data_IF_140359119714
#
_entry.id   IF_140359119714
#
_cell.length_a   1.000
_cell.length_b   1.000
_cell.length_c   1.000
_cell.angle_alpha   90.00
_cell.angle_beta   90.00
_cell.angle_gamma   90.00
#
_symmetry.space_group_name_H-M   'P 1'
#
loop_
_entity.id
_entity.type
_entity.pdbx_description
1 polymer ?
#
# COMPACT_ATOMS: atom_id res chain seq x y z
N UNK A 1 -14.11 -27.00 -4.65
CA UNK A 1 -15.89 -26.43 -5.00
C UNK A 1 -15.47 -24.45 -4.37
N UNK A 2 -15.73 -23.90 -5.54
CA UNK A 2 -15.63 -22.43 -5.29
C UNK A 2 -16.59 -22.47 -3.63
N UNK A 3 -16.16 -21.23 -2.54
CA UNK A 3 -16.86 -20.72 -1.86
C UNK A 3 -18.57 -19.99 -2.33
N UNK A 4 -19.67 -20.52 -2.08
CA UNK A 4 -20.88 -20.05 -2.35
C UNK A 4 -20.91 -18.27 -2.75
N UNK A 5 -20.76 -17.39 -3.66
CA UNK A 5 -20.77 -16.11 -3.93
C UNK A 5 -22.14 -15.94 -3.94
N UNK A 6 -22.69 -14.98 -2.50
CA UNK A 6 -24.04 -14.33 -2.58
C UNK A 6 -23.80 -13.01 -2.97
N UNK A 7 -25.59 -12.24 -3.01
CA UNK A 7 -25.12 -10.59 -3.48
C UNK A 7 -25.91 -10.34 -2.28
N UNK A 8 -25.42 -9.41 -1.67
CA UNK A 8 -25.73 -8.76 -0.42
C UNK A 8 -26.02 -6.77 -0.56
N UNK A 9 -27.41 -6.97 0.00
CA UNK A 9 -27.98 -5.40 0.09
C UNK A 9 -28.18 -5.24 1.36
N UNK A 10 -27.57 -3.75 1.51
CA UNK A 10 -28.00 -3.04 2.74
C UNK A 10 -29.40 -2.59 2.49
N UNK A 11 -30.42 -2.44 3.36
CA UNK A 11 -31.63 -1.19 3.89
C UNK A 11 -31.80 -0.26 4.25
N UNK A 12 -32.32 0.79 3.89
CA UNK A 12 -32.60 1.75 4.88
C UNK A 12 -32.90 1.31 6.43
N UNK A 13 -33.25 0.36 7.06
CA UNK A 13 -34.17 -0.16 8.50
C UNK A 13 -32.57 -0.04 9.14
N UNK A 14 -33.04 0.87 10.13
CA UNK A 14 -32.25 0.95 11.90
C UNK A 14 -32.97 0.90 12.63
N UNK A 15 -32.21 0.21 13.96
CA UNK A 15 -33.11 0.13 14.87
C UNK A 15 -32.74 -0.67 16.08
N UNK A 16 -32.98 -0.51 17.57
CA UNK A 16 -32.32 -0.83 18.52
C UNK A 16 -32.50 -2.49 18.76
N UNK A 17 -33.89 -2.60 17.90
CA UNK A 17 -34.56 -3.93 18.33
C UNK A 17 -34.39 -4.79 16.67
N UNK A 18 -34.03 -5.78 16.57
CA UNK A 18 -34.47 -6.93 14.94
C UNK A 18 -35.71 -6.40 14.66
N UNK A 19 -35.70 -5.69 13.19
CA UNK A 19 -37.23 -5.90 12.64
C UNK A 19 -37.75 -7.18 12.66
N UNK A 20 -39.69 -6.80 12.70
CA UNK A 20 -39.79 -7.95 11.80
C UNK A 20 -39.87 -8.29 10.39
N UNK A 21 -40.01 -9.38 9.89
CA UNK A 21 -39.55 -9.81 8.44
C UNK A 21 -40.62 -9.11 7.72
N UNK A 22 -41.93 -8.16 7.99
CA UNK A 22 -42.50 -7.91 7.54
C UNK A 22 -42.25 -6.61 7.37
N UNK A 23 -41.78 -6.26 8.20
CA UNK A 23 -41.13 -4.58 7.68
C UNK A 23 -41.13 -4.17 6.16
N UNK A 24 -41.71 -3.06 5.88
CA UNK A 24 -41.55 -2.74 4.87
C UNK A 24 -40.27 -1.59 4.64
N UNK A 25 -39.22 -0.94 4.98
CA UNK A 25 -38.22 -0.84 5.12
C UNK A 25 -36.75 -1.91 4.73
N UNK A 26 -37.28 -2.68 5.11
CA UNK A 26 -36.35 -4.43 4.74
C UNK A 26 -36.43 -4.57 3.24
N UNK A 27 -37.28 -3.70 2.16
CA UNK A 27 -37.62 -3.68 1.19
C UNK A 27 -36.50 -2.69 0.31
N UNK A 28 -36.84 -1.58 1.05
CA UNK A 28 -35.88 0.07 0.57
C UNK A 28 -34.53 -0.57 0.75
N UNK A 29 -33.63 -0.32 -0.36
CA UNK A 29 -32.12 -0.49 -0.80
C UNK A 29 -31.78 0.70 -0.37
N UNK A 30 -30.77 0.92 0.35
CA UNK A 30 -29.61 2.25 0.84
C UNK A 30 -29.14 2.35 -0.47
N UNK A 31 -29.17 3.69 -0.65
CA UNK A 31 -28.60 4.35 -1.59
C UNK A 31 -27.25 5.33 -0.91
N UNK A 32 -26.09 5.37 -1.54
CA UNK A 32 -24.87 6.03 -0.91
C UNK A 32 -24.25 7.55 -2.03
N UNK A 33 -24.99 8.22 -0.93
CA UNK A 33 -24.59 9.79 -1.37
C UNK A 33 -23.80 10.19 -0.46
N UNK A 34 -22.89 9.97 0.70
CA UNK A 34 -21.77 10.10 0.94
C UNK A 34 -20.24 10.11 0.11
N UNK A 35 -19.38 11.31 0.27
CA UNK A 35 -18.88 11.83 -0.55
C UNK A 35 -18.91 11.44 -2.29
N UNK A 36 -17.92 11.14 -2.91
CA UNK A 36 -18.04 10.79 -4.10
C UNK A 36 -18.80 9.86 -4.88
N UNK A 37 -19.64 9.01 -3.77
CA UNK A 37 -20.75 7.92 -4.11
C UNK A 37 -22.36 8.93 -4.71
N UNK A 38 -22.21 8.48 -6.02
CA UNK A 38 -23.56 9.73 -6.87
C UNK A 38 -24.64 8.77 -6.74
N UNK A 39 -26.02 8.45 -4.93
CA UNK A 39 -26.92 7.67 -5.10
C UNK A 39 -26.54 6.13 -5.69
N UNK A 40 -25.45 5.63 -5.10
CA UNK A 40 -25.18 4.08 -6.09
C UNK A 40 -25.65 3.35 -4.86
N UNK A 41 -26.66 2.57 -5.58
CA UNK A 41 -27.18 1.31 -4.25
C UNK A 41 -25.99 0.21 -3.63
N UNK A 42 -26.28 0.38 -2.34
CA UNK A 42 -25.29 -0.22 -1.68
C UNK A 42 -25.60 -1.90 -1.62
N UNK A 43 -25.37 -2.57 -2.77
CA UNK A 43 -25.10 -3.84 -3.29
C UNK A 43 -23.97 -4.72 -4.09
N UNK A 44 -23.42 -6.00 -3.55
CA UNK A 44 -22.63 -5.91 -3.41
C UNK A 44 -21.91 -7.74 -3.42
N UNK A 45 -21.28 -8.28 -3.97
CA UNK A 45 -20.90 -9.59 -4.08
C UNK A 45 -19.76 -9.70 -3.23
N UNK A 46 -20.34 -10.89 -2.18
CA UNK A 46 -19.22 -10.92 -0.87
C UNK A 46 -19.23 -12.73 -1.35
N UNK A 47 -17.87 -13.20 -0.93
CA UNK A 47 -17.57 -13.91 -1.13
C UNK A 47 -16.87 -15.16 -0.16
N UNK A 48 -16.85 -14.42 1.42
CA UNK A 48 -16.96 -15.07 2.58
C UNK A 48 -17.59 -15.33 3.45
N UNK A 49 -17.85 -16.44 3.78
CA UNK A 49 -19.02 -17.00 5.02
C UNK A 49 -19.02 -15.83 5.84
N UNK A 50 -20.91 -15.55 6.58
CA UNK A 50 -21.22 -14.43 7.20
C UNK A 50 -20.20 -14.66 8.42
N UNK A 51 -19.91 -13.60 9.52
CA UNK A 51 -19.18 -13.54 10.41
C UNK A 51 -19.85 -14.13 11.70
N UNK A 52 -19.41 -14.92 12.83
CA UNK A 52 -19.85 -16.03 13.68
C UNK A 52 -20.94 -15.52 14.55
N UNK A 53 -20.88 -13.78 14.71
CA UNK A 53 -22.16 -13.38 15.34
C UNK A 53 -23.26 -12.83 14.18
N UNK A 54 -23.48 -13.23 12.94
CA UNK A 54 -24.51 -12.78 12.08
C UNK A 54 -25.63 -13.57 12.67
N UNK A 55 -27.01 -12.89 12.63
CA UNK A 55 -27.85 -13.14 13.19
C UNK A 55 -29.26 -13.17 12.28
N UNK A 56 -29.35 -14.51 11.67
CA UNK A 56 -30.47 -14.72 10.85
C UNK A 56 -31.86 -14.12 11.18
N UNK A 57 -32.45 -13.58 10.68
CA UNK A 57 -33.95 -13.23 11.27
C UNK A 57 -35.28 -13.66 10.41
N UNK A 58 -34.49 -13.79 9.27
CA UNK A 58 -35.47 -14.65 8.37
C UNK A 58 -35.80 -14.62 6.76
N UNK A 59 -36.53 -14.98 5.81
CA UNK A 59 -36.92 -14.98 4.75
C UNK A 59 -37.23 -13.83 4.27
N UNK A 60 -36.95 -13.00 3.36
CA UNK A 60 -37.68 -12.10 2.12
C UNK A 60 -37.80 -12.59 0.89
N UNK A 61 -38.65 -13.01 0.27
CA UNK A 61 -39.03 -13.66 -0.68
C UNK A 61 -38.89 -12.14 -1.78
N UNK A 62 -37.51 -12.64 -2.78
CA UNK A 62 -37.39 -11.43 -3.65
C UNK A 62 -38.11 -11.99 -4.85
N UNK A 63 -39.22 -10.71 -5.06
CA UNK A 63 -39.75 -9.98 -6.17
C UNK A 63 -39.28 -9.76 -7.39
N UNK A 64 -39.85 -9.63 -8.51
CA UNK A 64 -39.22 -9.56 -9.93
C UNK A 64 -38.29 -8.95 -10.33
N UNK A 65 -38.26 -7.72 -9.35
CA UNK A 65 -37.24 -6.53 -9.71
C UNK A 65 -36.44 -6.50 -9.04
N UNK A 66 -36.26 -7.27 -7.53
CA UNK A 66 -35.42 -7.38 -6.73
C UNK A 66 -34.42 -8.68 -7.10
N UNK A 67 -34.95 -9.87 -8.49
CA UNK A 67 -34.02 -11.07 -8.86
C UNK A 67 -33.32 -10.41 -9.77
N UNK A 68 -33.97 -9.07 -10.35
CA UNK A 68 -32.82 -8.71 -11.50
C UNK A 68 -31.51 -7.71 -11.26
N UNK A 69 -31.45 -7.26 -9.72
CA UNK A 69 -30.05 -6.52 -9.44
C UNK A 69 -29.20 -7.44 -9.51
N UNK A 70 -28.14 -6.29 -10.36
CA UNK A 70 -26.75 -6.74 -10.64
C UNK A 70 -25.69 -5.99 -9.60
N UNK A 71 -24.98 -6.13 -9.40
CA UNK A 71 -24.07 -5.75 -8.63
C UNK A 71 -22.66 -5.88 -9.66
N UNK A 72 -21.71 -5.10 -9.84
CA UNK A 72 -20.44 -4.96 -10.16
C UNK A 72 -19.16 -5.09 -9.32
N UNK A 73 -19.43 -4.61 -7.96
CA UNK A 73 -18.93 -4.25 -7.26
C UNK A 73 -18.77 -5.75 -6.35
N UNK A 74 -17.75 -5.43 -4.99
CA UNK A 74 -17.46 -6.95 -4.90
C UNK A 74 -17.02 -6.33 -3.49
N UNK A 75 -16.89 -6.91 -2.19
CA UNK A 75 -17.14 -6.75 -0.89
C UNK A 75 -16.71 -7.69 0.51
N UNK A 76 -16.40 -7.50 1.44
CA UNK A 76 -16.67 -7.88 2.79
C UNK A 76 -17.05 -8.03 3.88
N UNK A 77 -17.84 -9.02 4.14
CA UNK A 77 -18.79 -8.93 5.43
C UNK A 77 -17.91 -7.61 7.08
N UNK A 78 -16.66 -7.71 6.82
CA UNK A 78 -16.09 -6.92 7.44
C UNK A 78 -15.96 -5.29 7.66
N UNK A 79 -16.04 -5.06 5.85
CA UNK A 79 -16.17 -3.95 5.00
C UNK A 79 -17.56 -3.19 4.54
N UNK A 80 -18.34 -4.63 4.24
CA UNK A 80 -19.83 -3.78 3.74
C UNK A 80 -20.54 -3.13 5.12
N UNK A 81 -20.40 -3.42 6.12
CA UNK A 81 -21.22 -2.36 7.11
C UNK A 81 -20.34 -1.22 7.52
N UNK A 82 -19.10 -0.21 6.63
CA UNK A 82 -18.52 0.12 7.49
C UNK A 82 -19.52 1.24 6.25
N UNK A 83 -19.86 1.55 4.93
CA UNK A 83 -20.15 2.15 4.04
C UNK A 83 -21.75 2.63 4.63
N UNK A 84 -22.44 1.09 5.41
CA UNK A 84 -23.78 1.82 5.81
C UNK A 84 -23.35 3.15 6.97
N UNK A 85 -22.84 2.46 8.33
CA UNK A 85 -22.30 3.73 8.87
C UNK A 85 -21.85 4.65 8.67
N UNK A 86 -21.03 4.82 7.18
CA UNK A 86 -20.70 6.26 6.85
C UNK A 86 -21.58 7.08 6.16
N UNK A 87 -23.03 6.07 5.34
CA UNK A 87 -23.64 6.71 4.79
C UNK A 87 -24.90 7.58 5.84
N UNK A 88 -25.19 6.63 7.12
CA UNK A 88 -25.47 7.07 8.61
C UNK A 88 -24.98 8.27 8.91
N UNK A 89 -23.55 8.34 9.19
CA UNK A 89 -23.02 9.73 9.21
C UNK A 89 -23.29 10.41 8.49
N UNK A 90 -23.23 10.17 7.30
CA UNK A 90 -23.09 11.50 6.45
C UNK A 90 -24.62 12.16 6.35
N UNK A 91 -26.14 11.34 7.12
CA UNK A 91 -26.94 12.04 6.94
C UNK A 91 -27.36 12.59 8.07
N UNK A 92 -27.13 12.13 9.38
CA UNK A 92 -27.13 12.50 10.69
C UNK A 92 -25.93 13.09 11.42
N UNK A 93 -24.49 13.29 11.00
CA UNK A 93 -23.27 13.24 11.73
C UNK A 93 -22.27 14.30 10.77
N UNK A 94 -22.88 14.66 9.85
CA UNK A 94 -21.82 15.18 8.76
C UNK A 94 -20.84 16.31 8.90
N UNK A 95 -21.10 17.40 9.70
CA UNK A 95 -20.15 18.29 10.46
C UNK A 95 -19.23 17.54 11.51
N UNK A 96 -19.65 16.27 12.22
CA UNK A 96 -18.60 15.91 12.76
C UNK A 96 -17.28 15.01 12.28
N UNK A 97 -18.04 14.11 11.09
CA UNK A 97 -17.31 13.32 9.71
C UNK A 97 -16.66 14.01 9.23
N UNK A 98 -17.01 15.11 8.64
CA UNK A 98 -16.03 16.14 7.96
C UNK A 98 -14.85 16.68 9.01
N UNK A 99 -15.31 16.53 10.35
CA UNK A 99 -14.32 17.76 11.04
C UNK A 99 -13.35 16.19 11.58
N UNK A 100 -13.25 14.95 11.22
CA UNK A 100 -12.85 14.11 11.88
C UNK A 100 -11.39 13.73 10.65
N UNK A 101 -12.36 13.45 9.68
CA UNK A 101 -11.79 13.75 7.73
C UNK A 101 -10.55 14.73 7.86
N UNK A 102 -10.46 16.08 7.76
CA UNK A 102 -9.80 16.65 8.21
C UNK A 102 -8.82 16.86 9.03
N UNK A 103 -9.35 16.60 10.57
CA UNK A 103 -8.00 16.34 11.23
C UNK A 103 -6.90 15.07 10.65
N UNK A 104 -7.70 13.75 9.80
CA UNK A 104 -6.70 12.61 9.85
C UNK A 104 -5.79 13.11 8.41
N UNK A 105 -6.54 13.73 7.81
CA UNK A 105 -6.03 14.84 6.62
C UNK A 105 -4.98 15.48 7.28
N UNK A 106 -4.65 16.57 7.97
CA UNK A 106 -4.35 17.10 8.55
C UNK A 106 -3.13 16.62 9.14
N UNK A 107 -3.29 15.36 9.95
CA UNK A 107 -2.18 14.55 10.82
C UNK A 107 -1.28 14.08 9.55
N UNK A 108 -2.02 13.57 8.55
CA UNK A 108 -1.27 12.80 7.47
C UNK A 108 -0.31 13.88 6.72
N UNK A 109 -0.73 14.70 6.54
CA UNK A 109 0.19 15.96 5.88
C UNK A 109 0.96 16.52 6.39
N UNK A 110 0.77 16.56 8.04
CA UNK A 110 2.33 16.94 9.00
C UNK A 110 3.13 16.02 8.81
N UNK A 111 2.32 14.55 8.66
CA UNK A 111 3.63 12.85 8.92
C UNK A 111 4.15 13.50 7.81
N UNK A 112 3.79 13.11 6.55
CA UNK A 112 4.43 13.68 5.21
C UNK A 112 5.08 14.78 4.79
N UNK A 113 5.21 16.39 5.67
CA UNK A 113 5.65 17.00 5.29
C UNK A 113 7.45 17.14 6.45
N UNK A 114 7.34 16.77 8.07
CA UNK A 114 7.91 15.87 8.83
C UNK A 114 8.85 15.09 8.03
N UNK A 115 8.27 13.97 7.38
CA UNK A 115 9.23 12.66 6.72
C UNK A 115 9.61 13.14 5.67
N UNK A 116 9.42 14.23 4.30
CA UNK A 116 9.89 14.99 3.42
C UNK A 116 11.58 15.66 4.20
N UNK A 117 11.01 16.55 5.23
CA UNK A 117 12.21 17.61 6.16
C UNK A 117 13.11 16.42 6.50
N UNK A 118 12.44 15.66 7.06
CA UNK A 118 13.76 14.27 8.37
C UNK A 118 14.52 13.89 7.03
N UNK A 119 13.98 12.87 5.63
CA UNK A 119 14.31 12.66 4.51
C UNK A 119 15.68 13.40 3.92
N UNK A 120 14.99 14.63 3.38
CA UNK A 120 15.87 15.57 3.26
C UNK A 120 17.38 16.02 3.76
N UNK A 121 17.20 16.22 5.43
CA UNK A 121 18.11 16.09 6.25
C UNK A 121 18.71 14.81 6.15
N UNK A 122 18.52 13.70 6.06
CA UNK A 122 19.35 12.44 6.07
C UNK A 122 20.25 12.46 4.95
N UNK A 123 19.44 12.83 3.58
CA UNK A 123 20.13 13.02 2.69
C UNK A 123 21.51 13.89 2.70
N UNK A 124 21.05 15.31 2.93
CA UNK A 124 22.12 16.04 2.96
C UNK A 124 23.88 15.44 4.13
N UNK A 125 23.43 14.85 4.49
CA UNK A 125 23.92 14.58 6.01
C UNK A 125 25.15 12.83 5.12
N UNK A 126 24.66 12.77 4.03
CA UNK A 126 25.46 11.43 3.89
C UNK A 126 26.79 11.56 2.79
N UNK A 127 27.80 11.03 3.25
CA UNK A 127 28.73 10.75 2.80
C UNK A 127 29.27 9.24 2.44
N UNK A 128 30.13 9.43 1.21
CA UNK A 128 29.94 7.87 0.90
C UNK A 128 31.38 7.21 1.92
N UNK A 129 31.89 7.90 3.09
CA UNK A 129 32.74 7.03 3.85
C UNK A 129 32.01 7.05 4.84
N UNK A 130 30.51 7.09 5.16
CA UNK A 130 28.90 7.27 6.05
C UNK A 130 28.87 5.96 5.98
N UNK A 131 28.26 5.92 4.06
CA UNK A 131 27.39 4.82 3.76
C UNK A 131 28.16 3.32 4.25
N UNK A 132 29.67 3.52 3.74
CA UNK A 132 30.68 2.89 4.09
C UNK A 132 30.76 1.81 4.82
N UNK A 133 30.59 3.13 6.27
CA UNK A 133 30.55 2.54 7.83
C UNK A 133 29.32 1.39 7.97
N UNK A 134 28.39 1.92 7.54
CA UNK A 134 27.12 1.60 7.17
C UNK A 134 27.14 -0.28 7.20
N UNK A 135 26.22 -1.02 7.92
CA UNK A 135 25.98 -2.03 7.66
C UNK A 135 24.61 -2.36 7.21
N UNK A 136 24.37 -2.63 5.65
CA UNK A 136 22.99 -2.70 5.05
C UNK A 136 22.56 -4.18 5.12
N UNK A 137 21.42 -4.11 5.10
CA UNK A 137 20.29 -5.33 4.81
C UNK A 137 20.43 -6.70 5.32
N UNK A 138 21.22 -6.00 7.10
CA UNK A 138 21.40 -7.10 8.34
C UNK A 138 20.06 -7.50 8.45
N UNK A 139 18.76 -6.93 8.37
CA UNK A 139 17.31 -7.24 8.72
C UNK A 139 16.72 -8.21 7.76
N UNK A 140 17.95 -8.52 6.74
CA UNK A 140 17.27 -9.83 6.35
C UNK A 140 17.54 -11.13 6.25
N UNK A 141 18.39 -11.24 7.63
CA UNK A 141 18.99 -12.66 7.96
C UNK A 141 17.75 -13.54 8.67
N UNK A 142 17.12 -12.81 8.99
CA UNK A 142 15.75 -13.30 9.50
C UNK A 142 14.74 -14.07 8.39
N UNK A 143 15.20 -13.43 6.97
CA UNK A 143 14.11 -13.87 6.32
C UNK A 143 15.01 -14.45 4.74
N UNK A 144 16.26 -14.46 4.39
CA UNK A 144 17.02 -14.98 3.69
C UNK A 144 18.11 -15.74 4.32
N UNK A 145 18.48 -16.27 2.82
CA UNK A 145 19.97 -16.93 3.36
C UNK A 145 21.26 -15.95 3.37
N UNK A 146 21.70 -16.37 4.76
CA UNK A 146 23.12 -15.61 4.70
C UNK A 146 24.14 -15.12 3.85
N UNK A 147 24.27 -16.43 2.83
CA UNK A 147 24.93 -15.59 1.21
C UNK A 147 24.19 -14.57 0.56
N UNK A 148 22.99 -14.51 0.77
CA UNK A 148 22.23 -13.49 -0.01
C UNK A 148 22.38 -12.30 0.30
N UNK A 149 22.58 -11.97 1.76
CA UNK A 149 22.45 -11.11 2.62
C UNK A 149 23.78 -10.34 2.55
N UNK A 150 25.08 -11.29 2.48
CA UNK A 150 26.48 -10.86 2.64
C UNK A 150 26.56 -10.40 1.31
N UNK A 151 26.18 -11.29 -0.35
CA UNK A 151 26.18 -11.12 -1.36
C UNK A 151 25.83 -9.10 -1.62
N UNK A 152 24.32 -8.82 -1.00
CA UNK A 152 23.83 -7.59 -1.03
C UNK A 152 24.88 -6.61 0.02
N UNK A 153 25.14 -7.12 0.33
CA UNK A 153 26.27 -5.97 1.23
C UNK A 153 27.34 -5.78 0.44
N UNK A 154 27.90 -6.97 -0.14
CA UNK A 154 29.25 -6.46 -0.63
C UNK A 154 28.92 -5.66 -1.80
N UNK A 155 27.50 -6.26 -2.59
CA UNK A 155 27.58 -4.99 -3.75
C UNK A 155 27.73 -3.90 -3.33
N UNK A 156 27.13 -3.62 -2.63
CA UNK A 156 26.82 -1.76 -2.40
C UNK A 156 28.44 -1.27 -1.76
N UNK A 157 28.88 -2.25 -0.70
CA UNK A 157 30.41 -1.34 -0.37
C UNK A 157 31.18 -1.78 -1.79
N UNK A 158 30.99 -2.32 -2.53
CA UNK A 158 32.00 -2.72 -4.02
C UNK A 158 31.48 -1.68 -4.71
N UNK A 159 30.51 -1.49 -5.03
CA UNK A 159 29.75 0.71 -5.26
C UNK A 159 30.44 1.58 -5.23
N UNK A 160 30.25 1.66 -3.47
CA UNK A 160 31.01 2.50 -3.23
C UNK A 160 31.94 2.95 -2.91
N UNK A 161 32.79 1.90 -2.96
CA UNK A 161 34.76 1.90 -3.12
C UNK A 161 34.58 2.15 -4.38
N UNK A 162 34.11 1.89 -5.50
CA UNK A 162 34.54 1.80 -6.47
C UNK A 162 34.28 3.32 -6.92
N UNK A 163 33.32 3.70 -6.30
CA UNK A 163 33.02 5.34 -7.01
C UNK A 163 33.71 6.08 -6.24
N UNK A 164 34.54 6.09 -5.06
CA UNK A 164 35.38 6.48 -3.99
C UNK A 164 36.75 6.65 -4.43
N UNK A 165 37.31 5.40 -5.33
CA UNK A 165 38.37 4.95 -6.05
C UNK A 165 38.25 6.50 -7.27
N UNK A 166 37.55 6.88 -7.75
CA UNK A 166 37.30 7.83 -9.37
C UNK A 166 37.97 8.91 -7.69
N UNK A 167 38.67 8.99 -7.23
CA UNK A 167 38.58 10.43 -6.53
C UNK A 167 37.79 11.81 -6.74
N UNK A 168 38.09 12.88 -6.70
CA UNK A 168 37.54 14.02 -5.73
C UNK A 168 37.12 14.74 -7.32
N UNK A 169 36.65 14.34 -8.65
CA UNK A 169 36.18 15.10 -9.78
C UNK A 169 36.31 14.12 -10.75
N UNK A 170 35.48 13.16 -10.44
CA UNK A 170 35.31 11.87 -11.57
C UNK A 170 33.92 12.45 -12.61
N UNK A 171 34.48 12.49 -13.49
CA UNK A 171 33.48 12.87 -14.80
C UNK A 171 31.89 11.97 -14.57
N UNK A 172 30.85 12.62 -14.57
CA UNK A 172 29.32 11.59 -14.48
C UNK A 172 29.48 10.34 -15.07
N UNK A 173 30.12 10.00 -16.04
CA UNK A 173 29.75 8.84 -16.79
C UNK A 173 30.32 7.79 -16.17
N UNK A 174 31.64 8.12 -15.52
CA UNK A 174 32.24 7.28 -14.75
C UNK A 174 31.31 6.79 -13.40
N UNK A 175 30.88 7.58 -12.97
CA UNK A 175 30.22 7.40 -11.44
C UNK A 175 28.51 6.93 -11.92
N UNK A 176 28.02 6.71 -13.28
CA UNK A 176 26.99 6.60 -13.32
C UNK A 176 27.46 4.98 -13.93
N UNK A 177 28.61 4.52 -14.25
CA UNK A 177 28.95 3.30 -14.93
C UNK A 177 28.63 2.04 -13.48
N UNK A 178 29.92 3.40 -12.66
CA UNK A 178 29.78 2.73 -10.93
C UNK A 178 27.68 2.34 -10.43
N UNK A 179 27.12 3.22 -10.66
CA UNK A 179 25.76 2.92 -9.98
C UNK A 179 25.28 1.84 -10.95
N UNK A 180 25.07 2.09 -12.39
CA UNK A 180 24.54 1.22 -13.17
C UNK A 180 24.88 -0.52 -12.70
N UNK A 181 26.40 -0.47 -12.40
CA UNK A 181 26.88 -1.82 -12.21
C UNK A 181 26.06 -2.30 -10.73
N UNK A 182 26.18 -1.27 -10.20
CA UNK A 182 25.57 -1.35 -8.65
C UNK A 182 24.15 -2.68 -9.21
N UNK A 183 23.25 -1.84 -9.46
CA UNK A 183 21.43 -3.00 -9.49
C UNK A 183 21.79 -3.47 -10.59
N UNK A 184 23.05 -3.60 -11.90
CA UNK A 184 23.29 -4.80 -12.41
C UNK A 184 23.31 -6.45 -11.90
N UNK A 185 24.32 -5.74 -10.95
CA UNK A 185 24.66 -6.73 -9.81
C UNK A 185 23.43 -7.24 -8.75
N UNK A 186 22.83 -6.34 -8.63
CA UNK A 186 21.60 -7.30 -7.60
C UNK A 186 20.17 -7.82 -9.20
N UNK A 187 20.45 -7.55 -10.21
CA UNK A 187 19.91 -8.64 -11.33
C UNK A 187 19.88 -9.80 -11.21
N UNK A 188 21.64 -9.70 -11.17
CA UNK A 188 22.71 -11.12 -11.71
C UNK A 188 21.95 -12.16 -10.17
N UNK A 189 21.86 -11.52 -9.37
CA UNK A 189 21.91 -12.04 -7.93
C UNK A 189 20.57 -12.68 -7.54
N UNK A 190 19.49 -11.71 -8.22
CA UNK A 190 18.08 -12.25 -7.91
C UNK A 190 17.73 -13.23 -8.85
N UNK A 191 18.15 -13.42 -10.04
CA UNK A 191 18.86 -14.81 -11.00
C UNK A 191 19.21 -15.59 -10.40
N UNK A 192 20.52 -15.63 -9.68
CA UNK A 192 20.98 -16.67 -9.06
C UNK A 192 20.36 -17.27 -7.98
N UNK A 193 19.52 -16.15 -7.04
CA UNK A 193 18.86 -16.73 -5.94
C UNK A 193 16.85 -16.62 -6.41
N UNK A 194 16.79 -17.11 -7.28
CA UNK A 194 15.04 -18.30 -7.12
C UNK A 194 14.38 -16.65 -7.17
N UNK A 195 14.85 -15.23 -7.79
CA UNK A 195 13.77 -14.26 -7.69
C UNK A 195 13.40 -13.65 -6.16
N UNK A 196 14.13 -13.58 -5.30
CA UNK A 196 14.12 -13.31 -4.26
C UNK A 196 13.94 -11.52 -3.82
N UNK A 197 13.82 -10.95 -5.02
CA UNK A 197 13.86 -9.53 -4.70
C UNK A 197 12.05 -9.33 -4.51
N UNK A 198 11.95 -9.67 -3.71
CA UNK A 198 9.92 -9.37 -3.57
C UNK A 198 9.84 -7.63 -3.38
N UNK A 199 8.99 -7.22 -2.41
CA UNK A 199 8.10 -6.16 -2.45
C UNK A 199 9.28 -4.79 -1.45
N UNK A 200 9.50 -5.53 -0.38
CA UNK A 200 10.47 -5.41 0.76
C UNK A 200 11.89 -4.68 0.58
N UNK A 201 12.43 -6.29 -0.32
CA UNK A 201 13.87 -6.00 -0.82
C UNK A 201 14.13 -4.99 -1.98
N UNK A 202 12.80 -4.71 -2.71
CA UNK A 202 13.15 -4.05 -3.59
C UNK A 202 13.28 -2.42 -3.05
N UNK A 203 12.49 -2.22 -2.10
CA UNK A 203 12.13 -0.91 -1.38
C UNK A 203 13.51 -0.83 -1.01
N UNK A 204 14.04 -1.63 -0.05
CA UNK A 204 15.01 -1.22 0.46
C UNK A 204 16.56 -0.98 -0.28
N UNK A 205 16.69 -1.92 -1.91
CA UNK A 205 17.70 -1.81 -2.83
C UNK A 205 17.66 -0.57 -3.18
N UNK A 206 16.17 0.01 -3.85
CA UNK A 206 15.78 1.61 -4.33
C UNK A 206 16.37 2.42 -3.61
N UNK A 207 15.84 2.47 -2.12
CA UNK A 207 15.95 3.42 -1.23
C UNK A 207 17.87 3.37 -0.53
N UNK A 208 18.60 2.48 -0.51
CA UNK A 208 19.96 2.28 -0.09
C UNK A 208 20.68 3.02 -1.86
N UNK A 209 20.19 2.32 -2.84
CA UNK A 209 20.82 3.12 -4.09
C UNK A 209 20.71 4.83 -4.58
N UNK A 210 19.40 5.08 -4.26
CA UNK A 210 19.53 6.74 -3.88
C UNK A 210 20.34 7.50 -2.78
N UNK A 211 19.76 6.83 -1.78
CA UNK A 211 21.28 7.42 -0.72
C UNK A 211 23.08 7.27 -1.50
N UNK A 212 23.13 6.55 -2.00
CA UNK A 212 24.37 6.38 -3.12
C UNK A 212 24.52 7.26 -3.79
N UNK A 213 23.43 7.63 -4.72
CA UNK A 213 23.05 8.67 -5.85
C UNK A 213 23.49 9.93 -5.03
N UNK A 214 22.77 9.97 -4.19
CA UNK A 214 22.99 11.26 -3.48
C UNK A 214 24.47 11.83 -2.76
N UNK A 215 25.20 10.80 -2.01
CA UNK A 215 26.41 11.21 -1.85
C UNK A 215 27.60 11.01 -2.78
N UNK A 216 27.09 10.60 -3.74
CA UNK A 216 28.20 10.75 -5.31
C UNK A 216 27.71 11.88 -5.45
N UNK A 217 26.90 12.84 -4.93
CA UNK A 217 26.94 14.19 -5.81
C UNK A 217 25.68 14.33 -6.45
N UNK A 218 25.06 13.00 -7.15
CA UNK A 218 24.36 12.72 -8.38
C UNK A 218 22.52 12.76 -7.76
N UNK A 219 22.42 13.10 -6.90
CA UNK A 219 21.10 13.28 -6.19
C UNK A 219 19.65 14.52 -7.09
N UNK A 220 20.47 14.91 -7.96
CA UNK A 220 19.64 15.68 -8.67
C UNK A 220 18.57 14.79 -9.72
N UNK A 221 19.69 13.22 -9.77
CA UNK A 221 18.76 12.25 -10.98
C UNK A 221 18.08 11.33 -10.52
N UNK A 222 16.69 11.41 -10.35
CA UNK A 222 15.88 10.38 -9.96
C UNK A 222 15.30 9.82 -11.05
N UNK A 223 14.91 7.95 -10.59
CA UNK A 223 14.32 7.02 -10.76
C UNK A 223 15.56 6.24 -11.62
N UNK A 224 17.29 6.56 -11.19
CA UNK A 224 18.19 5.73 -11.80
C UNK A 224 18.26 4.51 -11.98
N UNK A 225 17.75 3.67 -10.65
CA UNK A 225 17.31 2.49 -10.13
C UNK A 225 16.27 1.69 -11.31
N UNK A 226 15.17 2.13 -11.46
CA UNK A 226 13.87 2.09 -12.07
C UNK A 226 14.47 2.04 -13.90
N UNK A 227 15.71 2.05 -14.38
CA UNK A 227 15.81 2.57 -15.15
C UNK A 227 16.85 1.19 -15.75
N UNK A 228 17.57 0.45 -14.42
CA UNK A 228 17.94 -0.39 -14.94
C UNK A 228 17.51 -1.91 -13.60
N UNK A 229 16.80 -1.62 -13.21
CA UNK A 229 16.00 -2.81 -12.91
C UNK A 229 15.31 -3.93 -13.44
N UNK A 230 15.44 -5.28 -13.22
CA UNK A 230 14.69 -6.36 -14.09
C UNK A 230 13.78 -6.86 -13.46
N UNK A 231 13.45 -6.47 -11.96
CA UNK A 231 12.76 -7.17 -10.56
C UNK A 231 11.72 -6.04 -10.83
#
# INVERSE_FOLDING_TARGET
MGLPNVLVAACNWIGAEPPSISDRELRSILHLNHHGWEGKPKIDWVFEPPPAEFRFLGVVKPNWRERRMQSDSFDCWENFPLQIMLQWRWDNDREALLAEEAKRDSHRTRQDEAEAVARKQHLASLTLDRLLADRRFLNWEESHKPEVVRASQQIFQDAIRSIRALGSEPNEGEVFSCLRRCIERFNDLNEEYSHFIETLEREQICECFEELVHAAGFGHHAGLADRWREW
#
